data_IF_646368845274
#
_entry.id   IF_646368845274
#
_cell.length_a   1.000
_cell.length_b   1.000
_cell.length_c   1.000
_cell.angle_alpha   90.00
_cell.angle_beta   90.00
_cell.angle_gamma   90.00
#
_symmetry.space_group_name_H-M   'P 1'
#
loop_
_entity.id
_entity.type
_entity.pdbx_description
1 polymer ?
#
# COMPACT_ATOMS: atom_id res chain seq x y z
N UNK A 1 2.10 -13.18 -7.60
CA UNK A 1 1.36 -13.86 -6.97
C UNK A 1 0.82 -14.61 -7.41
N UNK A 2 -0.06 -14.40 -8.91
CA UNK A 2 -0.81 -15.38 -9.16
C UNK A 2 0.53 -16.74 -10.12
N UNK A 3 1.35 -16.35 -9.98
CA UNK A 3 2.20 -17.63 -10.89
C UNK A 3 2.75 -18.09 -9.26
N UNK A 4 3.16 -17.46 -7.84
CA UNK A 4 2.80 -18.85 -7.19
C UNK A 4 1.92 -19.43 -6.54
N UNK A 5 0.55 -18.81 -6.69
CA UNK A 5 -0.88 -19.58 -6.51
C UNK A 5 -0.96 -20.69 -7.62
N UNK A 6 -0.05 -20.82 -8.86
CA UNK A 6 -0.41 -21.79 -10.03
C UNK A 6 -1.49 -21.32 -10.65
N UNK A 7 -2.03 -20.41 -10.55
CA UNK A 7 -3.01 -20.16 -11.26
C UNK A 7 -3.39 -18.84 -12.72
N UNK A 8 -2.10 -18.42 -12.69
CA UNK A 8 -1.55 -17.51 -13.59
C UNK A 8 -2.14 -17.28 -14.72
N UNK A 9 -2.00 -18.78 -15.44
CA UNK A 9 -2.76 -19.21 -16.79
C UNK A 9 -4.22 -19.42 -16.99
N UNK A 10 -4.75 -19.19 -15.75
CA UNK A 10 -6.03 -19.58 -15.55
C UNK A 10 -7.03 -18.36 -16.05
N UNK A 11 -6.46 -17.13 -16.20
CA UNK A 11 -7.14 -16.00 -15.64
C UNK A 11 -6.20 -15.06 -16.64
N UNK A 12 -6.79 -14.38 -17.46
CA UNK A 12 -7.34 -13.43 -18.08
C UNK A 12 -6.75 -11.80 -17.85
N UNK A 13 -5.70 -10.90 -17.73
CA UNK A 13 -5.66 -9.77 -16.90
C UNK A 13 -5.67 -8.73 -17.54
N UNK A 14 -6.67 -7.82 -17.67
CA UNK A 14 -6.92 -6.49 -17.95
C UNK A 14 -6.39 -5.28 -17.09
N UNK A 15 -5.42 -4.73 -17.57
CA UNK A 15 -4.59 -3.02 -16.87
C UNK A 15 -6.25 -2.23 -17.32
N UNK A 16 -5.74 -1.39 -16.02
CA UNK A 16 -6.65 0.11 -16.32
C UNK A 16 -5.89 0.86 -15.92
N UNK A 17 -5.89 2.36 -16.18
CA UNK A 17 -5.07 3.31 -15.86
C UNK A 17 -5.53 3.90 -14.30
N UNK A 18 -6.48 4.07 -13.71
CA UNK A 18 -6.87 4.78 -12.99
C UNK A 18 -8.04 3.44 -12.38
N UNK A 19 -8.31 3.42 -10.77
CA UNK A 19 -8.51 2.77 -9.97
C UNK A 19 -10.33 2.88 -10.11
N UNK A 20 -10.27 4.38 -10.63
CA UNK A 20 -12.05 4.66 -11.17
C UNK A 20 -13.04 3.73 -11.84
N UNK A 21 -11.68 3.36 -13.12
CA UNK A 21 -12.12 2.73 -14.37
C UNK A 21 -12.56 1.27 -13.73
N UNK A 22 -11.59 0.52 -12.68
CA UNK A 22 -11.80 -0.46 -12.46
C UNK A 22 -13.52 -0.89 -11.20
N UNK A 23 -13.64 0.44 -10.29
CA UNK A 23 -14.83 0.43 -9.65
C UNK A 23 -15.69 0.74 -10.70
N UNK A 24 -15.98 1.11 -12.28
CA UNK A 24 -16.71 1.74 -13.25
C UNK A 24 -17.30 0.09 -13.90
N UNK A 25 -16.43 -0.87 -13.78
CA UNK A 25 -15.96 -2.02 -14.41
C UNK A 25 -17.27 -3.15 -13.31
N UNK A 26 -16.85 -3.31 -12.66
CA UNK A 26 -17.32 -3.53 -11.33
C UNK A 26 -18.69 -3.35 -11.04
N UNK A 27 -19.13 -2.02 -11.31
CA UNK A 27 -20.35 -1.69 -11.60
C UNK A 27 -21.73 -1.94 -12.37
N UNK A 28 -20.64 -2.15 -13.33
CA UNK A 28 -21.13 -2.81 -14.56
C UNK A 28 -21.81 -4.22 -15.02
N UNK A 29 -20.51 -4.89 -14.38
CA UNK A 29 -20.42 -6.57 -14.46
C UNK A 29 -20.51 -7.19 -13.42
N UNK A 30 -21.42 -7.71 -13.06
CA UNK A 30 -21.77 -8.67 -11.81
C UNK A 30 -21.10 -9.82 -11.18
N UNK A 31 -20.51 -10.18 -12.69
CA UNK A 31 -19.18 -11.53 -12.51
C UNK A 31 -17.95 -11.13 -12.86
N UNK A 32 -17.43 -9.67 -12.76
CA UNK A 32 -16.13 -8.96 -12.83
C UNK A 32 -15.83 -8.98 -11.59
N UNK A 33 -14.37 -9.61 -11.54
CA UNK A 33 -13.22 -9.42 -10.59
C UNK A 33 -12.09 -8.63 -10.65
N UNK A 34 -12.50 -7.84 -9.64
CA UNK A 34 -10.67 -6.79 -9.68
C UNK A 34 -10.12 -6.69 -8.78
N UNK A 35 -9.38 -6.03 -8.85
CA UNK A 35 -7.86 -5.78 -7.75
C UNK A 35 -7.64 -4.24 -7.62
N UNK A 36 -8.18 -3.49 -6.67
CA UNK A 36 -8.29 -1.85 -5.99
C UNK A 36 -7.75 -1.81 -4.68
N UNK A 37 -6.98 -1.07 -4.92
CA UNK A 37 -6.56 -0.44 -3.64
C UNK A 37 -7.68 0.41 -2.10
N UNK A 38 -7.13 0.11 -1.04
CA UNK A 38 -8.29 1.33 -0.54
C UNK A 38 -7.41 2.56 -0.93
N UNK A 39 -8.60 3.73 -0.55
CA UNK A 39 -9.78 3.54 0.11
C UNK A 39 -10.96 3.31 -1.27
N UNK A 40 -10.66 2.51 -2.72
CA UNK A 40 -11.18 2.40 -3.50
C UNK A 40 -12.38 1.19 -3.35
N UNK A 41 -11.87 -0.18 -2.69
CA UNK A 41 -12.20 -0.99 -2.39
C UNK A 41 -13.62 -0.15 -1.61
N UNK A 42 -13.17 -0.13 -0.71
CA UNK A 42 -14.68 0.49 0.82
C UNK A 42 -15.57 1.19 -0.63
N UNK A 43 -14.78 2.21 -1.39
CA UNK A 43 -15.71 3.04 -2.31
C UNK A 43 -16.95 2.57 -3.04
N UNK A 44 -16.32 1.44 -3.13
CA UNK A 44 -16.78 0.34 -4.78
C UNK A 44 -17.96 -0.73 -3.62
N UNK A 45 -17.72 -0.87 -2.71
CA UNK A 45 -18.81 -1.51 -1.63
C UNK A 45 -19.77 -0.75 -1.29
N UNK A 46 -19.59 0.64 -0.97
CA UNK A 46 -20.82 1.61 -0.19
C UNK A 46 -21.13 1.95 -1.64
N UNK A 47 -21.05 2.11 -3.04
CA UNK A 47 -21.73 2.29 -4.20
C UNK A 47 -22.38 1.34 -4.67
N UNK A 48 -21.98 -0.58 -4.23
CA UNK A 48 -22.94 -1.35 -4.16
C UNK A 48 -22.07 -2.47 -3.57
N UNK A 49 -23.48 -2.81 -2.32
CA UNK A 49 -23.29 -3.86 -1.55
C UNK A 49 -23.35 -5.03 -1.46
N UNK A 50 -23.42 -5.21 -2.96
CA UNK A 50 -23.01 -6.53 -3.57
C UNK A 50 -21.88 -7.33 -3.62
N UNK A 51 -21.18 -6.42 -3.83
CA UNK A 51 -19.32 -6.49 -3.75
C UNK A 51 -18.93 -7.18 -2.53
N UNK A 52 -18.01 -8.39 -2.78
CA UNK A 52 -17.55 -8.79 -1.65
C UNK A 52 -15.92 -8.65 -1.95
N UNK A 53 -15.56 -8.46 -0.82
CA UNK A 53 -13.40 -8.30 -1.38
C UNK A 53 -12.99 -9.92 -0.29
N UNK A 54 -13.15 -10.71 -0.76
CA UNK A 54 -13.02 -12.08 -0.44
C UNK A 54 -11.30 -12.73 0.36
N UNK A 55 -10.76 -11.52 -0.49
CA UNK A 55 -9.00 -12.15 -0.63
C UNK A 55 -8.62 -10.60 -0.04
N UNK A 56 -7.83 -10.36 0.86
CA UNK A 56 -6.54 -9.47 1.33
C UNK A 56 -5.02 -10.06 0.62
N UNK A 57 -4.83 -9.30 -0.76
CA UNK A 57 -3.15 -9.02 -0.67
C UNK A 57 -2.31 -8.95 0.22
N UNK A 58 -2.31 -8.37 1.26
CA UNK A 58 -1.45 -8.29 2.50
C UNK A 58 -1.52 -9.83 2.93
N UNK A 59 -2.46 -10.62 3.51
CA UNK A 59 -2.56 -11.78 3.76
C UNK A 59 -1.89 -12.97 2.80
N UNK A 60 -2.03 -12.60 1.64
CA UNK A 60 -1.65 -13.73 0.92
C UNK A 60 -0.29 -13.54 0.83
N UNK A 61 0.38 -12.14 0.75
CA UNK A 61 1.58 -11.97 0.69
C UNK A 61 2.94 -12.84 1.44
N UNK A 62 2.00 -12.62 2.89
CA UNK A 62 2.60 -12.72 3.79
C UNK A 62 2.96 -14.44 3.72
N UNK A 63 1.61 -15.09 3.72
CA UNK A 63 2.13 -16.63 3.44
C UNK A 63 2.54 -17.00 2.87
N UNK A 64 2.96 -16.20 1.55
CA UNK A 64 3.71 -16.52 0.48
C UNK A 64 5.64 -16.05 0.78
N UNK A 65 5.32 -14.99 1.50
CA UNK A 65 7.27 -14.44 1.89
C UNK A 65 7.44 -15.72 2.84
N UNK A 66 6.98 -16.03 3.61
CA UNK A 66 7.20 -16.70 5.02
C UNK A 66 7.89 -15.76 5.95
N UNK A 67 8.55 -16.79 6.39
CA UNK A 67 10.26 -16.07 7.30
C UNK A 67 10.85 -15.03 6.51
N UNK A 68 10.33 -14.21 5.15
CA UNK A 68 11.58 -13.92 5.24
C UNK A 68 11.36 -11.96 5.16
N UNK A 69 10.84 -11.57 5.65
CA UNK A 69 10.60 -10.31 6.08
C UNK A 69 10.05 -9.51 5.40
N UNK A 70 10.12 -9.75 4.29
CA UNK A 70 9.15 -9.69 3.03
C UNK A 70 7.57 -9.14 3.25
N UNK A 71 7.56 -7.68 3.08
CA UNK A 71 6.11 -7.49 3.28
C UNK A 71 5.34 -6.61 1.63
N UNK A 72 4.03 -6.81 1.93
CA UNK A 72 3.26 -5.90 0.43
C UNK A 72 3.34 -4.51 0.76
N UNK A 73 4.54 -3.52 0.32
CA UNK A 73 4.14 -2.19 0.36
C UNK A 73 4.02 -1.15 -0.52
N UNK A 74 2.87 -0.61 0.00
CA UNK A 74 2.01 0.04 -1.37
C UNK A 74 2.65 1.74 -1.33
N UNK A 75 2.78 1.93 -0.71
CA UNK A 75 3.45 3.45 -0.07
C UNK A 75 4.55 3.92 0.91
N UNK A 76 5.80 4.77 -0.14
CA UNK A 76 6.83 4.87 0.71
C UNK A 76 7.44 6.40 1.02
N UNK A 77 7.85 6.96 1.81
CA UNK A 77 8.58 8.34 2.03
C UNK A 77 9.73 8.15 1.48
N UNK A 78 10.07 8.92 0.49
CA UNK A 78 11.60 9.38 -0.27
C UNK A 78 12.17 10.58 0.63
N UNK A 79 13.47 10.62 0.58
CA UNK A 79 14.69 11.99 0.95
C UNK A 79 15.25 12.20 0.04
N UNK A 80 15.74 13.06 -1.18
CA UNK A 80 16.96 13.65 -1.88
C UNK A 80 17.56 12.88 -0.52
N UNK A 81 19.38 12.35 -0.78
CA UNK A 81 20.68 12.28 0.23
C UNK A 81 21.14 13.25 0.47
N UNK A 82 21.41 14.31 -0.51
CA UNK A 82 22.00 15.78 -0.09
C UNK A 82 20.80 16.30 0.89
N UNK A 83 19.32 16.26 1.00
CA UNK A 83 18.92 17.09 2.27
C UNK A 83 18.79 16.22 3.22
N UNK A 84 18.58 14.90 3.58
CA UNK A 84 19.18 14.26 4.69
C UNK A 84 20.43 14.82 5.42
N UNK A 85 21.15 14.66 4.50
CA UNK A 85 22.76 15.21 4.84
C UNK A 85 22.78 16.40 5.66
N UNK A 86 22.58 17.00 5.25
CA UNK A 86 22.01 18.62 4.98
C UNK A 86 21.39 19.03 6.33
N UNK A 87 20.50 18.10 6.67
CA UNK A 87 19.19 18.64 7.96
C UNK A 87 18.64 17.04 8.92
N UNK A 88 19.68 16.47 8.95
CA UNK A 88 19.57 15.10 9.62
C UNK A 88 17.78 15.14 10.72
N UNK A 89 18.51 16.02 11.60
CA UNK A 89 17.58 16.53 12.44
C UNK A 89 16.12 16.66 12.30
N UNK A 90 15.62 17.33 11.11
CA UNK A 90 14.62 17.47 10.21
C UNK A 90 13.99 16.06 9.95
N UNK A 91 14.79 15.15 9.49
CA UNK A 91 14.62 13.58 9.01
C UNK A 91 13.82 13.01 10.40
N UNK A 92 14.91 12.90 11.47
CA UNK A 92 14.42 12.65 12.93
C UNK A 92 12.93 13.15 13.32
N UNK A 93 13.13 14.05 13.47
CA UNK A 93 11.84 14.70 13.65
C UNK A 93 10.70 14.39 13.16
N UNK A 94 10.61 14.15 11.40
CA UNK A 94 9.66 14.02 10.77
C UNK A 94 9.58 12.52 10.94
N UNK A 95 10.39 11.59 10.91
CA UNK A 95 10.13 10.44 11.09
C UNK A 95 9.41 9.83 12.44
N UNK A 96 9.41 10.73 13.87
CA UNK A 96 8.83 10.70 14.89
C UNK A 96 7.69 11.35 14.89
N UNK A 97 7.23 12.46 13.88
CA UNK A 97 5.80 13.00 13.93
C UNK A 97 5.04 12.00 12.99
N UNK A 98 5.85 11.16 11.85
CA UNK A 98 5.07 10.43 11.09
C UNK A 98 4.42 8.93 11.80
N UNK A 99 5.17 8.47 12.81
CA UNK A 99 5.37 7.42 13.58
C UNK A 99 3.85 7.83 14.53
N UNK A 100 3.91 8.76 15.22
CA UNK A 100 2.81 9.27 16.05
C UNK A 100 1.19 9.76 14.80
N UNK A 101 1.63 9.84 13.89
CA UNK A 101 0.38 10.09 13.49
C UNK A 101 -0.12 8.93 13.09
N UNK A 102 0.46 8.01 12.34
CA UNK A 102 0.01 6.47 12.64
C UNK A 102 -1.06 6.16 13.49
N UNK A 103 0.13 6.32 14.50
CA UNK A 103 -0.72 5.64 16.20
C UNK A 103 -1.88 6.50 15.88
N UNK A 104 -2.00 8.04 15.49
CA UNK A 104 -3.22 8.45 16.44
C UNK A 104 -4.17 8.25 15.13
N UNK A 105 -3.84 8.10 13.94
CA UNK A 105 -4.87 7.56 13.08
C UNK A 105 -5.33 5.66 13.46
N UNK A 106 -4.63 5.00 13.88
CA UNK A 106 -4.86 4.10 14.20
C UNK A 106 -5.45 3.95 15.23
N UNK A 107 -5.93 4.93 16.01
CA UNK A 107 -6.51 4.89 17.64
C UNK A 107 -7.75 5.27 17.50
N UNK A 108 -7.71 6.00 16.73
CA UNK A 108 -9.20 6.45 16.08
C UNK A 108 -9.71 7.21 14.77
N UNK A 109 -9.87 6.20 14.11
CA UNK A 109 -10.30 5.90 12.98
C UNK A 109 -11.33 7.24 11.93
N UNK A 110 -12.55 7.42 13.43
CA UNK A 110 -13.43 8.57 12.96
C UNK A 110 -13.03 9.99 13.48
N UNK A 111 -11.91 9.90 13.98
CA UNK A 111 -11.95 11.62 14.01
C UNK A 111 -10.41 11.62 12.83
N UNK A 112 -10.35 10.37 12.53
CA UNK A 112 -9.00 10.98 11.09
C UNK A 112 -10.04 10.56 9.92
N UNK A 113 -11.07 10.34 9.53
CA UNK A 113 -11.34 10.37 8.94
C UNK A 113 -12.25 11.86 8.37
N UNK A 114 -12.35 12.67 9.48
CA UNK A 114 -12.73 13.89 9.50
C UNK A 114 -11.42 14.78 9.19
N UNK A 115 -10.52 14.18 9.32
CA UNK A 115 -9.27 14.71 9.24
C UNK A 115 -8.77 14.59 7.52
N UNK A 116 -8.79 13.35 6.82
CA UNK A 116 -8.41 13.28 5.99
C UNK A 116 -9.63 13.75 4.69
N UNK A 117 -11.20 13.87 4.73
CA UNK A 117 -11.75 14.19 3.71
C UNK A 117 -11.40 15.95 4.23
N UNK A 118 -11.25 16.58 5.17
CA UNK A 118 -11.14 18.03 5.50
C UNK A 118 -9.31 18.30 4.63
N UNK A 119 -8.60 17.47 4.19
CA UNK A 119 -7.22 17.46 3.84
C UNK A 119 -7.80 17.27 2.55
N UNK A 120 -8.95 16.81 1.90
CA UNK A 120 -8.97 16.41 0.44
C UNK A 120 -8.92 15.14 -0.19
N UNK A 121 -8.10 13.97 0.63
CA UNK A 121 -7.46 12.84 0.70
C UNK A 121 -8.45 12.05 0.19
N UNK A 122 -9.59 11.95 0.75
CA UNK A 122 -11.22 11.39 0.30
C UNK A 122 -11.83 11.99 0.52
N UNK A 123 -13.54 11.77 -0.40
CA UNK A 123 -14.33 12.42 -0.80
C UNK A 123 -14.80 12.95 0.85
N UNK A 124 -15.77 11.10 1.04
CA UNK A 124 -17.09 11.09 2.56
C UNK A 124 -16.22 10.46 3.13
N UNK A 125 -16.94 11.33 4.57
CA UNK A 125 -16.13 10.47 5.55
C UNK A 125 -16.49 9.24 6.17
N UNK A 126 -17.79 8.83 5.47
CA UNK A 126 -18.20 7.21 5.81
C UNK A 126 -17.61 6.18 5.03
N UNK A 127 -16.80 6.64 3.57
CA UNK A 127 -15.73 5.85 3.46
C UNK A 127 -14.58 5.87 3.69
N UNK A 128 -14.01 7.32 4.61
CA UNK A 128 -12.89 7.53 5.00
C UNK A 128 -13.14 6.16 6.37
N UNK A 129 -13.86 6.54 7.38
CA UNK A 129 -13.93 5.94 8.62
C UNK A 129 -13.77 4.20 8.27
N UNK A 130 -14.67 3.88 7.10
CA UNK A 130 -14.86 2.32 7.22
C UNK A 130 -13.34 1.86 6.44
N UNK A 131 -12.40 2.89 5.41
CA UNK A 131 -11.89 2.07 4.91
C UNK A 131 -10.43 2.29 5.94
N UNK A 132 -9.84 3.39 6.47
CA UNK A 132 -8.88 3.65 7.42
C UNK A 132 -8.57 2.31 8.57
N UNK A 133 -9.49 1.79 8.88
CA UNK A 133 -8.74 -0.04 9.93
C UNK A 133 -8.71 -0.97 9.03
N UNK A 134 -8.59 -0.73 7.90
CA UNK A 134 -8.47 -1.88 6.82
C UNK A 134 -7.36 -1.31 5.20
N UNK A 135 -6.88 -0.04 5.64
CA UNK A 135 -5.38 0.54 4.69
C UNK A 135 -4.45 -0.21 5.11
N UNK A 136 -4.15 -0.76 6.15
CA UNK A 136 -2.96 -1.18 6.40
C UNK A 136 -1.49 -0.17 6.82
N UNK A 137 -2.11 1.30 7.48
CA UNK A 137 -1.76 2.46 7.63
C UNK A 137 -0.22 1.91 8.96
N UNK A 138 0.83 2.34 8.49
CA UNK A 138 1.70 1.87 9.21
C UNK A 138 2.98 2.98 9.25
N UNK A 139 4.22 2.85 10.26
CA UNK A 139 5.12 3.54 9.70
C UNK A 139 6.80 2.43 10.36
N UNK A 140 7.26 1.98 9.17
CA UNK A 140 7.96 1.02 9.20
C UNK A 140 9.23 1.81 8.97
N UNK A 141 10.41 1.64 10.32
CA UNK A 141 11.72 2.36 9.89
C UNK A 141 12.70 1.53 9.97
N UNK A 142 13.82 2.13 9.77
CA UNK A 142 15.68 1.37 10.33
C UNK A 142 15.65 0.17 9.60
N UNK A 143 16.09 -0.95 10.26
CA UNK A 143 16.37 -2.16 9.80
C UNK A 143 15.09 -3.29 9.51
N UNK A 144 14.05 -3.20 9.93
CA UNK A 144 12.44 -4.19 9.66
C UNK A 144 12.49 -3.02 8.07
N UNK A 145 12.03 -1.71 7.97
CA UNK A 145 12.14 -0.93 7.09
C UNK A 145 12.88 -1.70 6.02
N UNK A 146 14.00 -1.93 6.41
CA UNK A 146 14.76 -2.41 4.51
C UNK A 146 14.46 -4.09 4.78
N UNK A 147 14.40 -4.63 5.33
CA UNK A 147 14.11 -6.15 5.49
C UNK A 147 13.17 -5.91 4.50
N UNK A 148 11.64 -5.57 5.10
CA UNK A 148 10.60 -5.63 4.25
C UNK A 148 10.81 -4.98 2.64
N UNK A 149 11.48 -3.69 3.09
CA UNK A 149 11.34 -3.59 1.59
C UNK A 149 12.15 -3.85 0.30
N UNK A 150 13.62 -4.47 1.11
CA UNK A 150 14.16 -5.01 0.33
C UNK A 150 13.68 -6.00 -0.30
N UNK A 151 12.93 -7.17 0.08
CA UNK A 151 12.23 -8.70 -0.14
C UNK A 151 11.19 -8.41 -1.17
N UNK A 152 10.90 -7.11 -1.00
CA UNK A 152 9.76 -6.45 -1.60
C UNK A 152 10.32 -6.19 -3.39
N UNK A 153 10.79 -5.46 -3.18
CA UNK A 153 11.75 -5.22 -4.18
C UNK A 153 12.53 -6.22 -4.94
N UNK A 154 12.77 -6.79 -4.18
CA UNK A 154 13.39 -8.10 -5.14
C UNK A 154 12.41 -9.09 -5.90
N UNK A 155 10.95 -9.13 -5.28
CA UNK A 155 10.10 -9.78 -6.05
C UNK A 155 9.86 -9.28 -7.32
N UNK A 156 9.55 -7.75 -6.99
CA UNK A 156 9.90 -6.66 -8.30
C UNK A 156 10.57 -7.40 -9.38
N UNK A 157 11.95 -6.24 -9.02
CA UNK A 157 13.24 -7.04 -9.51
C UNK A 157 13.29 -8.34 -10.39
N UNK A 158 12.60 -9.47 -9.96
CA UNK A 158 12.76 -10.79 -10.33
C UNK A 158 11.45 -11.06 -11.39
N UNK A 159 10.50 -9.95 -11.04
CA UNK A 159 9.64 -10.24 -12.04
C UNK A 159 9.55 -9.69 -13.70
N UNK A 160 10.45 -8.29 -13.20
CA UNK A 160 10.74 -7.15 -14.57
C UNK A 160 11.74 -6.19 -13.39
N UNK A 161 12.95 -6.56 -13.92
CA UNK A 161 14.41 -5.86 -13.53
C UNK A 161 13.93 -4.49 -13.74
N UNK A 162 13.52 -3.85 -14.62
CA UNK A 162 12.75 -2.54 -14.86
C UNK A 162 11.93 -2.09 -14.14
N UNK A 163 11.52 -2.48 -13.20
CA UNK A 163 10.11 -1.88 -12.40
C UNK A 163 11.30 -1.34 -11.29
N UNK A 164 12.06 -1.81 -10.95
CA UNK A 164 12.89 -1.50 -10.26
C UNK A 164 14.17 -0.57 -10.59
N UNK A 165 14.34 -0.26 -11.41
CA UNK A 165 15.24 0.85 -12.01
C UNK A 165 17.08 -0.04 -12.93
N UNK A 166 16.29 -1.37 -13.06
CA UNK A 166 17.32 -1.84 -13.62
C UNK A 166 17.85 -2.84 -12.88
N UNK A 167 18.60 -2.50 -11.40
CA UNK A 167 19.30 -2.95 -10.34
C UNK A 167 18.35 -2.72 -8.73
N UNK A 168 18.68 -3.78 -8.29
CA UNK A 168 18.78 -3.37 -6.66
C UNK A 168 19.56 -2.10 -6.05
N UNK A 169 18.81 -1.05 -5.30
CA UNK A 169 19.27 -0.41 -4.66
C UNK A 169 20.09 -0.80 -3.38
N UNK A 170 21.61 -0.19 -3.73
CA UNK A 170 22.43 -0.48 -2.58
C UNK A 170 22.09 0.12 -0.97
N UNK A 171 23.09 0.11 -0.16
CA UNK A 171 22.76 0.01 1.11
C UNK A 171 22.31 1.56 1.21
N UNK A 172 22.87 2.38 0.73
CA UNK A 172 22.52 4.30 1.36
C UNK A 172 21.57 4.24 0.48
N UNK A 173 20.53 3.45 -0.21
CA UNK A 173 19.37 3.62 -0.39
C UNK A 173 18.29 3.64 0.98
N UNK A 174 18.70 2.78 1.76
CA UNK A 174 17.96 2.68 2.92
C UNK A 174 18.34 3.68 4.39
N UNK A 175 17.59 4.70 4.73
CA UNK A 175 17.96 5.26 5.69
C UNK A 175 17.90 4.76 7.00
N UNK A 176 18.71 5.01 8.17
CA UNK A 176 19.26 4.29 8.95
C UNK A 176 18.95 5.09 9.82
N UNK A 177 18.03 5.33 11.12
CA UNK A 177 18.31 6.45 11.70
C UNK A 177 18.98 5.85 13.05
#
# INVERSE_FOLDING_TARGET
LLDAAGIADTVTLEFKSEAAEVVSVLAADPQAVGVLPQPFVTAAQVKNSALTAPVDLTEVWERLAGDTGSQLLTGVTVARAAFVDENPDAVDEFIREQSASVDAVNADSATAAKLVVAAGIVEAEPVAAKAIPVCHITCIEGSQMRDALEGYLDVLYNADASSVGGAMPGDDFYYQA
#
